data_IF_913567944588
#
_entry.id   IF_913567944588
#
_cell.length_a   1.000
_cell.length_b   1.000
_cell.length_c   1.000
_cell.angle_alpha   90.00
_cell.angle_beta   90.00
_cell.angle_gamma   90.00
#
_symmetry.space_group_name_H-M   'P 1'
#
loop_
_entity.id
_entity.type
_entity.pdbx_description
1 polymer ?
#
# COMPACT_ATOMS: atom_id res chain seq x y z
N UNK A 1 2.54 -1.82 -15.43
CA UNK A 1 1.23 -2.77 -16.00
C UNK A 1 -0.22 -2.19 -15.97
N UNK A 2 -0.13 -2.05 -14.21
CA UNK A 2 -1.77 -1.53 -13.83
C UNK A 2 -1.70 -0.06 -14.99
N UNK A 3 -1.14 0.90 -15.22
CA UNK A 3 -1.92 1.65 -15.94
C UNK A 3 -1.91 2.11 -17.26
N UNK A 4 -1.16 0.45 -17.90
CA UNK A 4 -1.44 -0.10 -19.01
C UNK A 4 -2.49 -0.73 -19.12
N UNK A 5 -2.52 -1.38 -17.97
CA UNK A 5 -4.23 -2.15 -18.26
C UNK A 5 -5.39 -1.24 -18.29
N UNK A 6 -5.25 -0.31 -17.40
CA UNK A 6 -6.31 0.99 -17.74
C UNK A 6 -6.74 1.67 -18.97
N UNK A 7 -5.33 1.99 -19.24
CA UNK A 7 -5.62 2.30 -20.57
C UNK A 7 -6.13 1.64 -21.52
N UNK A 8 -5.65 0.45 -21.55
CA UNK A 8 -6.12 -0.80 -22.67
C UNK A 8 -7.70 -0.96 -22.47
N UNK A 9 -8.02 -0.83 -21.05
CA UNK A 9 -9.37 -0.98 -21.00
C UNK A 9 -10.13 0.79 -21.31
N UNK A 10 -9.54 1.56 -21.07
CA UNK A 10 -9.93 3.03 -22.10
C UNK A 10 -10.15 2.63 -23.23
N UNK A 11 -9.40 2.49 -24.19
CA UNK A 11 -9.44 2.33 -25.28
C UNK A 11 -10.40 1.41 -25.92
N UNK A 12 -10.74 -0.02 -24.77
CA UNK A 12 -11.86 -0.79 -25.55
C UNK A 12 -12.94 -0.17 -25.65
N UNK A 13 -13.30 0.81 -24.55
CA UNK A 13 -14.21 1.10 -23.70
C UNK A 13 -14.53 2.60 -25.21
N UNK A 14 -13.87 3.07 -25.94
CA UNK A 14 -14.10 4.06 -26.36
C UNK A 14 -13.43 5.65 -26.25
N UNK A 15 -12.86 5.62 -24.74
CA UNK A 15 -12.20 6.29 -24.07
C UNK A 15 -11.30 7.18 -24.77
N UNK A 16 -11.15 8.89 -24.89
CA UNK A 16 -9.81 9.50 -25.23
C UNK A 16 -8.85 9.14 -24.13
N UNK A 17 -7.56 9.08 -24.54
CA UNK A 17 -6.26 8.79 -23.02
C UNK A 17 -5.53 10.05 -23.48
N UNK A 18 -5.36 10.50 -22.07
CA UNK A 18 -4.03 11.27 -22.27
C UNK A 18 -2.98 11.14 -21.69
N UNK A 19 -2.05 11.00 -22.72
CA UNK A 19 -0.50 10.29 -21.94
C UNK A 19 0.47 11.84 -21.55
N UNK A 20 0.87 11.45 -20.49
CA UNK A 20 1.94 12.67 -19.73
C UNK A 20 3.08 11.79 -19.92
N UNK A 21 4.03 12.42 -20.83
CA UNK A 21 5.11 12.13 -21.07
C UNK A 21 5.89 11.54 -19.46
N UNK A 22 6.61 12.46 -18.72
CA UNK A 22 6.71 12.39 -17.27
C UNK A 22 5.89 12.87 -16.56
N UNK A 23 5.74 12.59 -15.36
CA UNK A 23 4.82 12.83 -13.93
C UNK A 23 5.36 14.15 -13.99
N UNK A 24 4.33 15.00 -13.91
CA UNK A 24 4.80 16.89 -13.36
C UNK A 24 3.61 17.21 -12.38
N UNK A 25 2.66 17.44 -11.39
CA UNK A 25 1.89 17.14 -10.66
C UNK A 25 1.23 18.70 -11.02
N UNK A 26 1.39 19.80 -11.46
CA UNK A 26 0.63 20.93 -12.14
C UNK A 26 0.54 21.04 -13.46
N UNK A 27 1.10 20.26 -14.12
CA UNK A 27 0.79 19.66 -15.67
C UNK A 27 -0.36 18.78 -15.62
N UNK A 28 -0.12 17.73 -14.47
CA UNK A 28 -1.48 16.55 -14.49
C UNK A 28 -2.70 17.41 -13.65
N UNK A 29 -2.51 18.49 -12.84
CA UNK A 29 -3.53 19.30 -12.98
C UNK A 29 -4.02 20.63 -14.27
N UNK A 30 -3.42 20.80 -15.03
CA UNK A 30 -3.45 21.51 -16.11
C UNK A 30 -4.44 20.74 -17.52
N UNK A 31 -3.76 19.20 -17.06
CA UNK A 31 -4.36 18.32 -17.91
C UNK A 31 -5.78 17.87 -17.65
N UNK A 32 -6.39 17.61 -16.62
CA UNK A 32 -7.18 17.07 -16.20
C UNK A 32 -8.27 18.75 -16.28
N UNK A 33 -7.70 19.76 -15.91
CA UNK A 33 -8.66 21.15 -16.30
C UNK A 33 -8.96 21.15 -17.93
N UNK A 34 -7.56 21.24 -18.62
CA UNK A 34 -7.97 21.32 -20.45
C UNK A 34 -8.55 20.57 -20.56
N UNK A 35 -8.51 19.35 -20.37
CA UNK A 35 -9.45 17.88 -21.59
C UNK A 35 -10.32 17.24 -20.66
N UNK A 36 -11.06 18.01 -19.43
CA UNK A 36 -11.85 17.37 -18.63
C UNK A 36 -12.00 16.24 -18.26
N UNK A 37 -10.67 15.78 -17.95
CA UNK A 37 -10.20 14.36 -17.66
C UNK A 37 -11.20 14.01 -16.47
N UNK A 38 -12.12 12.96 -16.60
CA UNK A 38 -12.93 12.22 -15.59
C UNK A 38 -12.47 10.86 -14.73
N UNK A 39 -11.21 10.50 -15.52
CA UNK A 39 -10.82 9.20 -14.95
C UNK A 39 -9.16 9.07 -14.99
N UNK A 40 -8.86 8.48 -13.97
CA UNK A 40 -7.14 8.22 -13.78
C UNK A 40 -7.14 7.14 -13.13
N UNK A 41 -6.32 6.43 -12.91
CA UNK A 41 -5.64 5.36 -12.47
C UNK A 41 -3.59 6.38 -11.52
N UNK A 42 -3.73 6.01 -10.10
CA UNK A 42 -2.56 6.82 -9.88
C UNK A 42 -2.05 6.04 -8.77
N UNK A 43 -0.95 6.17 -8.28
CA UNK A 43 -0.21 5.80 -7.02
C UNK A 43 -0.17 6.50 -6.16
N UNK A 44 0.20 6.51 -5.10
CA UNK A 44 -0.14 7.32 -3.60
C UNK A 44 0.84 8.34 -3.56
N UNK A 45 1.97 8.15 -4.20
CA UNK A 45 3.20 9.18 -4.17
C UNK A 45 2.95 10.10 -5.11
N UNK A 46 1.80 9.71 -6.40
CA UNK A 46 1.97 10.99 -7.09
C UNK A 46 0.60 11.87 -6.59
N UNK A 47 -0.07 11.19 -6.22
CA UNK A 47 -1.46 12.01 -5.61
C UNK A 47 -1.08 12.76 -4.20
N UNK A 48 0.11 12.18 -3.16
CA UNK A 48 0.91 13.15 -2.46
C UNK A 48 1.53 14.51 -3.31
N UNK A 49 2.19 14.35 -4.34
CA UNK A 49 3.04 15.22 -5.02
C UNK A 49 1.39 16.45 -5.56
N UNK A 50 0.97 15.70 -5.92
CA UNK A 50 -0.40 16.87 -6.55
C UNK A 50 -1.16 17.36 -5.36
N UNK A 51 -1.53 16.87 -3.72
CA UNK A 51 -1.97 17.54 -3.10
C UNK A 51 -1.34 18.20 -2.18
N UNK A 52 0.47 18.08 -2.92
CA UNK A 52 1.67 19.35 -1.91
C UNK A 52 1.48 20.19 -2.73
N UNK A 53 0.92 20.53 -3.54
CA UNK A 53 0.78 21.77 -4.40
C UNK A 53 0.29 22.89 -3.86
N UNK A 54 0.75 24.39 -3.74
CA UNK A 54 0.35 25.33 -3.09
C UNK A 54 -1.32 25.69 -3.61
N UNK A 55 -1.72 26.05 -2.48
CA UNK A 55 -3.17 26.19 -3.02
C UNK A 55 -3.40 27.26 -3.91
N UNK A 56 -2.46 28.56 -4.32
CA UNK A 56 -2.54 29.29 -4.87
C UNK A 56 -2.14 28.64 -6.71
N UNK A 57 -1.80 27.64 -6.70
CA UNK A 57 -1.49 26.75 -8.03
C UNK A 57 -2.54 25.87 -8.18
N UNK A 58 -2.93 25.18 -7.07
CA UNK A 58 -3.98 24.47 -7.21
C UNK A 58 -5.57 25.38 -7.33
N UNK A 59 -5.99 25.92 -7.58
CA UNK A 59 -7.20 26.95 -7.46
C UNK A 59 -6.92 27.23 -8.92
N UNK A 60 -5.89 27.39 -9.93
CA UNK A 60 -5.80 27.79 -11.02
C UNK A 60 -6.88 26.73 -12.17
N UNK A 61 -6.75 25.39 -11.83
CA UNK A 61 -7.38 24.24 -12.19
C UNK A 61 -8.52 24.03 -11.93
N UNK A 62 -9.26 24.27 -12.78
CA UNK A 62 -11.03 23.23 -12.56
C UNK A 62 -10.51 21.36 -12.66
N UNK A 63 -10.93 21.10 -11.66
CA UNK A 63 -10.89 19.48 -10.99
C UNK A 63 -12.34 18.40 -11.20
N UNK A 64 -13.60 19.63 -11.10
CA UNK A 64 -14.68 18.96 -10.83
C UNK A 64 -14.95 18.07 -11.69
N UNK A 65 -14.28 17.67 -13.27
CA UNK A 65 -14.26 16.84 -14.19
C UNK A 65 -14.33 15.23 -13.58
N UNK A 66 -13.21 15.53 -12.55
CA UNK A 66 -12.68 14.15 -12.08
C UNK A 66 -13.76 13.22 -11.27
N UNK A 67 -14.45 12.05 -11.77
CA UNK A 67 -15.49 10.99 -11.42
C UNK A 67 -14.48 9.81 -10.71
N UNK A 68 -13.41 9.33 -11.34
CA UNK A 68 -12.95 8.10 -10.69
C UNK A 68 -11.34 7.97 -11.07
N UNK A 69 -10.72 8.28 -9.82
CA UNK A 69 -9.54 8.18 -8.91
C UNK A 69 -9.31 6.64 -8.71
N UNK A 70 -8.80 5.58 -9.46
CA UNK A 70 -8.61 4.57 -9.30
C UNK A 70 -6.79 4.63 -8.41
N UNK A 71 -6.82 4.39 -7.21
CA UNK A 71 -5.83 4.00 -6.09
C UNK A 71 -5.42 3.09 -5.99
N UNK A 72 -4.14 2.76 -6.26
CA UNK A 72 -3.22 1.46 -5.96
C UNK A 72 -2.40 1.29 -6.20
N UNK A 73 -1.14 0.45 -6.07
CA UNK A 73 -0.05 0.10 -6.25
C UNK A 73 0.54 -0.16 -4.64
N UNK A 74 0.30 0.52 -3.57
CA UNK A 74 0.48 0.65 -2.35
C UNK A 74 -0.83 0.72 -1.52
N UNK A 75 -1.06 1.09 0.09
CA UNK A 75 -2.01 1.76 0.62
C UNK A 75 -1.91 3.18 0.61
N UNK A 76 -3.01 3.48 0.48
CA UNK A 76 -3.23 5.04 1.06
C UNK A 76 -3.47 5.04 2.55
N UNK A 77 -2.55 6.04 2.88
CA UNK A 77 -2.69 6.64 4.44
C UNK A 77 -3.86 7.35 4.54
N UNK A 78 -4.30 7.17 5.40
CA UNK A 78 -5.92 8.33 6.34
C UNK A 78 -5.44 9.87 5.58
N UNK A 79 -4.13 10.20 6.30
CA UNK A 79 -4.05 11.75 6.26
C UNK A 79 -4.17 12.11 4.20
N UNK A 80 -3.60 10.96 3.75
CA UNK A 80 -3.56 11.35 2.14
C UNK A 80 -4.93 10.93 1.30
N UNK A 81 -5.33 9.85 1.89
CA UNK A 81 -7.72 10.05 1.92
C UNK A 81 -7.86 11.65 1.84
N UNK A 82 -7.88 11.90 2.90
CA UNK A 82 -8.35 13.44 3.92
C UNK A 82 -8.13 14.54 3.19
N UNK A 83 -6.80 14.84 2.45
CA UNK A 83 -6.23 15.86 1.19
C UNK A 83 -6.94 15.64 -0.01
N UNK A 84 -6.72 14.08 -0.34
CA UNK A 84 -7.61 14.09 -1.92
C UNK A 84 -9.05 14.71 -1.72
N UNK A 85 -9.73 13.99 -0.37
CA UNK A 85 -11.04 14.67 -0.69
C UNK A 85 -11.45 16.06 -0.50
N UNK A 86 -10.50 16.76 0.20
CA UNK A 86 -10.52 17.96 0.42
C UNK A 86 -10.57 19.03 -1.40
N UNK A 87 -9.48 18.51 -1.84
CA UNK A 87 -9.13 19.08 -3.52
C UNK A 87 -10.19 18.62 -4.26
N UNK A 88 -10.60 17.37 -4.51
CA UNK A 88 -11.07 16.65 -5.52
C UNK A 88 -12.49 16.35 -5.18
N UNK A 89 -13.74 15.93 -6.02
CA UNK A 89 -15.00 15.66 -5.77
C UNK A 89 -14.76 13.80 -4.64
N UNK A 90 -15.55 14.20 -3.40
CA UNK A 90 -15.74 13.12 -2.99
C UNK A 90 -15.66 11.68 -3.50
N UNK A 91 -17.30 11.77 -4.41
CA UNK A 91 -16.93 10.69 -4.42
C UNK A 91 -16.24 10.15 -5.62
N UNK A 92 -14.66 10.77 -6.22
CA UNK A 92 -14.47 10.27 -7.08
C UNK A 92 -12.75 9.11 -6.75
N UNK A 93 -13.05 8.88 -5.63
CA UNK A 93 -12.03 8.15 -4.81
C UNK A 93 -12.20 6.63 -4.73
N UNK A 94 -11.51 5.94 -5.94
CA UNK A 94 -11.63 4.46 -5.38
C UNK A 94 -10.29 3.89 -5.26
N UNK A 95 -10.12 2.98 -4.01
CA UNK A 95 -9.21 2.18 -3.94
C UNK A 95 -9.50 0.94 -4.61
N UNK A 96 -8.40 0.43 -4.73
CA UNK A 96 -8.76 -1.54 -5.22
C UNK A 96 -7.02 -2.04 -5.12
N UNK A 97 -7.27 -3.06 -4.46
CA UNK A 97 -6.26 -4.03 -4.19
C UNK A 97 -6.32 -4.87 -5.30
N UNK A 98 -5.30 -5.74 -5.33
CA UNK A 98 -4.77 -6.95 -6.24
C UNK A 98 -3.71 -7.29 -6.97
N UNK A 99 -3.13 -7.62 -7.44
CA UNK A 99 -2.00 -7.76 -8.30
C UNK A 99 -1.97 -8.36 -9.75
N UNK A 100 -0.85 -8.30 -10.52
CA UNK A 100 -0.73 -8.88 -12.04
C UNK A 100 -1.44 -10.26 -11.72
N UNK A 101 -0.79 -10.76 -10.81
CA UNK A 101 -1.61 -12.60 -10.64
C UNK A 101 -2.83 -13.00 -10.60
N UNK A 102 -3.81 -11.95 -9.88
CA UNK A 102 -4.78 -12.25 -9.65
C UNK A 102 -6.29 -11.40 -10.12
N UNK A 103 -5.93 -10.18 -10.68
CA UNK A 103 -6.49 -9.27 -10.80
C UNK A 103 -6.78 -8.04 -9.77
N UNK A 104 -7.98 -7.92 -10.16
CA UNK A 104 -8.42 -6.63 -9.19
C UNK A 104 -9.79 -7.28 -8.07
N UNK A 105 -9.15 -7.97 -6.96
CA UNK A 105 -9.29 -8.70 -5.60
C UNK A 105 -10.09 -7.96 -5.01
N UNK A 106 -10.50 -6.78 -4.55
CA UNK A 106 -11.30 -5.65 -3.42
C UNK A 106 -11.26 -4.38 -4.19
N UNK A 107 -12.41 -3.46 -3.99
CA UNK A 107 -12.63 -1.99 -4.00
C UNK A 107 -13.00 -1.71 -2.85
N UNK A 108 -12.76 -0.43 -2.26
CA UNK A 108 -12.91 0.39 -1.16
C UNK A 108 -13.68 1.73 -2.01
N UNK A 109 -14.94 1.40 -1.90
CA UNK A 109 -15.93 2.75 -2.37
C UNK A 109 -15.80 3.86 -1.86
N UNK A 110 -16.06 5.41 -2.50
CA UNK A 110 -15.89 6.13 -2.29
C UNK A 110 -16.76 6.58 -0.81
N UNK A 111 -17.62 6.10 -0.72
CA UNK A 111 -18.49 6.91 0.56
C UNK A 111 -18.17 5.53 1.98
N UNK A 112 -17.20 4.80 1.79
CA UNK A 112 -16.14 3.56 2.75
C UNK A 112 -14.82 4.70 2.62
N UNK A 113 -14.59 5.67 2.21
CA UNK A 113 -12.84 6.02 2.32
C UNK A 113 -12.64 6.13 3.33
N UNK A 114 -13.72 7.08 3.91
CA UNK A 114 -13.59 8.22 5.12
C UNK A 114 -13.95 7.33 6.57
N UNK A 115 -14.93 6.51 6.29
CA UNK A 115 -15.50 5.38 7.10
C UNK A 115 -14.82 3.96 7.55
N UNK A 116 -14.29 3.47 7.02
CA UNK A 116 -13.01 2.24 6.42
C UNK A 116 -11.84 3.40 6.64
N UNK A 117 -11.16 3.57 7.61
CA UNK A 117 -9.53 4.00 7.55
C UNK A 117 -8.82 2.53 7.58
N UNK A 118 -7.84 2.78 6.60
CA UNK A 118 -6.89 1.23 6.51
C UNK A 118 -7.66 -0.02 5.72
N UNK A 119 -9.15 0.37 5.41
CA UNK A 119 -9.35 -0.91 4.47
C UNK A 119 -8.91 -0.93 3.04
N UNK A 120 -8.75 -2.37 2.27
CA UNK A 120 -8.66 -2.25 0.89
C UNK A 120 -9.81 -2.53 0.27
N UNK A 121 -11.45 -2.47 0.90
CA UNK A 121 -12.41 -2.90 0.78
C UNK A 121 -13.18 -4.02 0.78
N UNK A 122 -14.07 -4.77 -0.20
CA UNK A 122 -14.95 -5.90 -0.13
C UNK A 122 -14.37 -6.21 -1.35
N UNK A 123 -14.36 -7.69 -1.60
CA UNK A 123 -14.30 -8.01 -2.89
C UNK A 123 -15.16 -7.93 -4.17
N UNK A 124 -14.59 -7.53 -5.16
CA UNK A 124 -15.02 -7.65 -6.47
C UNK A 124 -16.19 -8.31 -6.89
N UNK A 125 -17.24 -8.12 -7.81
CA UNK A 125 -17.81 -8.66 -8.21
C UNK A 125 -17.13 -10.27 -9.15
N UNK A 126 -17.63 -11.71 -8.31
CA UNK A 126 -16.90 -12.38 -9.00
C UNK A 126 -16.07 -12.89 -8.06
N UNK A 127 -15.12 -12.22 -7.54
CA UNK A 127 -14.09 -12.55 -6.50
C UNK A 127 -14.31 -13.15 -5.41
N UNK A 128 -13.68 -14.42 -4.98
CA UNK A 128 -13.87 -14.79 -3.38
C UNK A 128 -12.44 -14.94 -2.82
N UNK A 129 -12.41 -14.71 -1.30
CA UNK A 129 -11.58 -14.29 -0.74
C UNK A 129 -11.13 -15.30 0.22
N UNK A 130 -10.42 -16.35 0.86
CA UNK A 130 -10.09 -16.99 1.63
C UNK A 130 -9.30 -16.28 2.73
N UNK A 131 -9.26 -16.23 3.86
CA UNK A 131 -8.15 -16.12 5.24
C UNK A 131 -7.45 -17.46 5.65
N UNK A 132 -5.82 -17.72 5.49
CA UNK A 132 -5.82 -18.91 6.00
C UNK A 132 -4.71 -18.90 6.62
N UNK A 133 -4.61 -19.20 8.64
CA UNK A 133 -3.30 -19.31 9.39
C UNK A 133 -2.53 -19.78 9.00
N UNK A 134 -2.00 -19.72 9.89
CA UNK A 134 -0.20 -20.77 9.50
C UNK A 134 -0.05 -22.22 9.84
N UNK A 135 -1.20 -22.70 10.48
CA UNK A 135 -1.66 -24.02 10.61
C UNK A 135 -2.69 -24.71 9.04
N UNK A 136 -3.23 -23.85 8.44
CA UNK A 136 -3.23 -23.98 7.04
C UNK A 136 -4.82 -24.20 7.29
N UNK A 137 -5.61 -23.76 8.26
CA UNK A 137 -7.14 -23.62 8.51
C UNK A 137 -7.67 -22.25 8.37
N UNK A 138 -9.18 -22.27 7.31
CA UNK A 138 -9.65 -21.13 7.30
C UNK A 138 -10.10 -20.28 8.23
N UNK A 139 -9.41 -18.81 8.06
CA UNK A 139 -9.87 -18.28 9.39
C UNK A 139 -11.10 -17.59 9.12
N UNK A 140 -12.20 -17.89 10.37
CA UNK A 140 -13.79 -17.16 10.11
C UNK A 140 -13.86 -16.54 11.18
N UNK A 141 -12.80 -15.81 12.28
CA UNK A 141 -13.02 -14.89 13.36
C UNK A 141 -13.41 -13.47 12.48
N UNK A 142 -13.42 -12.69 13.23
CA UNK A 142 -13.13 -10.87 12.46
C UNK A 142 -12.20 -10.35 13.40
N UNK A 143 -11.61 -9.24 12.94
CA UNK A 143 -10.74 -8.39 13.73
C UNK A 143 -9.30 -8.75 13.82
N UNK A 144 -8.08 -8.20 14.09
CA UNK A 144 -6.76 -7.69 13.85
C UNK A 144 -6.11 -8.97 14.44
N UNK A 145 -7.30 -9.37 15.59
CA UNK A 145 -6.55 -10.73 15.81
C UNK A 145 -6.69 -12.32 15.17
N UNK A 146 -7.60 -12.04 14.18
CA UNK A 146 -7.94 -13.48 13.08
C UNK A 146 -7.38 -12.66 12.11
N UNK A 147 -5.71 -12.51 11.91
CA UNK A 147 -5.40 -12.64 10.77
C UNK A 147 -4.85 -13.93 9.87
N UNK A 148 -4.42 -13.88 8.00
CA UNK A 148 -4.55 -15.18 7.79
C UNK A 148 -3.67 -14.59 6.19
N UNK A 149 -3.16 -15.85 5.59
CA UNK A 149 -2.89 -15.40 4.22
C UNK A 149 -3.73 -15.38 3.51
N UNK A 150 -4.26 -14.18 2.51
CA UNK A 150 -5.19 -14.28 1.49
C UNK A 150 -4.90 -15.03 0.24
N UNK A 151 -5.99 -15.66 -0.06
CA UNK A 151 -6.32 -16.27 -0.57
C UNK A 151 -7.26 -16.24 -1.59
N UNK A 152 -7.25 -16.13 -3.10
CA UNK A 152 -8.03 -15.57 -3.72
C UNK A 152 -8.43 -16.41 -4.97
N UNK A 153 -9.79 -16.62 -4.99
CA UNK A 153 -10.39 -17.03 -6.67
C UNK A 153 -11.31 -16.21 -7.38
N UNK A 154 -10.50 -15.97 -8.50
CA UNK A 154 -11.00 -15.54 -9.74
C UNK A 154 -11.00 -15.61 -11.23
N UNK A 155 -12.08 -15.24 -11.99
CA UNK A 155 -12.05 -15.76 -13.28
C UNK A 155 -10.92 -14.86 -13.98
N UNK A 156 -10.17 -13.33 -13.03
CA UNK A 156 -9.41 -12.77 -14.26
C UNK A 156 -7.80 -13.52 -13.26
N UNK A 157 -7.23 -14.16 -12.53
CA UNK A 157 -6.21 -14.99 -12.30
C UNK A 157 -5.39 -15.19 -14.07
N UNK A 158 -4.26 -15.26 -13.71
CA UNK A 158 -3.41 -15.84 -14.77
C UNK A 158 -3.14 -17.20 -15.01
N UNK A 159 -2.92 -17.41 -15.74
CA UNK A 159 -2.93 -18.79 -15.74
C UNK A 159 -1.50 -19.78 -15.18
N UNK A 160 -0.31 -18.93 -15.07
CA UNK A 160 0.59 -19.31 -14.64
C UNK A 160 2.05 -18.49 -15.08
N UNK A 161 3.58 -17.92 -14.17
CA UNK A 161 4.46 -17.66 -14.94
C UNK A 161 5.13 -18.46 -16.14
N UNK A 162 5.48 -17.27 -16.54
CA UNK A 162 6.08 -17.73 -18.03
C UNK A 162 7.33 -18.51 -17.61
N UNK A 163 7.65 -20.34 -18.02
CA UNK A 163 8.77 -21.04 -17.51
C UNK A 163 8.92 -21.10 -15.88
N UNK A 164 7.81 -20.67 -15.38
CA UNK A 164 8.02 -20.99 -14.05
C UNK A 164 6.71 -21.69 -13.19
N UNK A 165 6.08 -22.98 -13.70
CA UNK A 165 5.11 -23.21 -13.46
C UNK A 165 5.06 -23.52 -11.69
N UNK A 166 5.98 -24.62 -11.47
CA UNK A 166 6.40 -24.85 -9.91
C UNK A 166 6.23 -23.25 -8.84
N UNK A 167 6.39 -22.30 -9.15
CA UNK A 167 6.57 -20.87 -8.70
C UNK A 167 4.93 -20.79 -8.35
N UNK A 168 4.05 -20.94 -8.96
CA UNK A 168 2.61 -20.60 -8.87
C UNK A 168 1.91 -21.84 -8.40
N UNK A 169 2.18 -23.20 -8.67
CA UNK A 169 1.38 -24.16 -8.22
C UNK A 169 1.64 -24.00 -6.77
N UNK A 170 2.79 -23.68 -6.08
CA UNK A 170 3.32 -23.78 -4.62
C UNK A 170 2.75 -22.61 -4.20
N UNK A 171 1.97 -21.52 -4.18
CA UNK A 171 1.11 -20.88 -3.81
C UNK A 171 -0.47 -21.20 -4.26
N UNK A 172 -0.63 -22.49 -4.40
CA UNK A 172 -2.27 -22.36 -5.09
C UNK A 172 -2.77 -23.48 -3.76
N UNK A 173 -4.24 -23.47 -3.31
CA UNK A 173 -5.26 -24.43 -2.56
C UNK A 173 -6.21 -24.86 -3.36
N UNK A 174 -6.05 -25.68 -4.30
CA UNK A 174 -7.50 -25.75 -5.27
C UNK A 174 -7.55 -24.43 -6.43
N UNK A 175 -8.43 -24.16 -6.14
CA UNK A 175 -8.79 -23.28 -7.22
C UNK A 175 -8.08 -21.61 -6.72
N UNK A 176 -7.87 -21.35 -5.12
CA UNK A 176 -7.79 -20.38 -4.66
C UNK A 176 -6.03 -20.17 -4.73
N UNK A 177 -5.67 -19.20 -5.13
CA UNK A 177 -4.16 -18.50 -5.54
C UNK A 177 -3.65 -17.36 -4.35
N UNK A 178 -2.37 -16.95 -3.77
CA UNK A 178 -2.44 -16.23 -3.02
C UNK A 178 -0.64 -15.70 -3.89
N UNK A 179 -0.24 -14.38 -3.42
CA UNK A 179 0.65 -13.75 -3.38
C UNK A 179 1.29 -13.01 -2.50
N UNK A 180 1.03 -13.94 -1.11
CA UNK A 180 1.79 -14.06 0.37
C UNK A 180 1.24 -12.70 1.39
N UNK A 181 0.02 -12.06 0.88
CA UNK A 181 -0.47 -10.95 1.54
C UNK A 181 -1.46 -11.67 2.76
N UNK A 182 -0.89 -11.05 4.32
CA UNK A 182 -1.74 -11.38 4.64
C UNK A 182 -3.06 -10.14 5.10
N UNK A 183 -4.21 -10.58 5.30
CA UNK A 183 -5.13 -9.63 5.92
C UNK A 183 -6.28 -10.30 7.16
N UNK A 184 -7.09 -9.27 7.47
CA UNK A 184 -8.06 -9.91 8.60
C UNK A 184 -9.30 -8.88 7.54
N UNK A 185 -10.71 -8.94 8.46
CA UNK A 185 -11.53 -8.87 8.15
C UNK A 185 -12.36 -8.66 9.10
N UNK A 186 -13.06 -7.39 9.04
CA UNK A 186 -13.97 -7.05 9.89
C UNK A 186 -15.62 -7.55 10.19
N UNK A 187 -16.21 -7.41 10.86
CA UNK A 187 -17.45 -7.74 11.42
C UNK A 187 -18.11 -7.33 9.86
N UNK A 188 -17.91 -6.13 8.98
CA UNK A 188 -18.92 -5.94 7.81
C UNK A 188 -18.03 -6.55 6.63
N UNK A 189 -17.34 -7.21 6.74
CA UNK A 189 -16.64 -8.00 5.50
C UNK A 189 -15.77 -7.54 4.49
N UNK A 190 -15.32 -6.07 5.06
CA UNK A 190 -14.26 -5.33 4.98
C UNK A 190 -13.02 -5.86 4.87
N UNK A 191 -12.06 -5.76 3.79
CA UNK A 191 -10.84 -6.61 3.65
C UNK A 191 -9.52 -5.38 4.64
N UNK A 192 -8.49 -5.48 5.28
CA UNK A 192 -7.43 -4.91 6.03
C UNK A 192 -6.29 -5.51 5.51
N UNK A 193 -5.45 -4.93 4.50
CA UNK A 193 -4.26 -5.92 4.40
C UNK A 193 -3.02 -5.55 6.02
N UNK A 194 -2.66 -6.32 6.32
CA UNK A 194 -1.39 -6.26 7.52
C UNK A 194 -0.03 -5.72 7.06
N UNK A 195 0.57 -6.88 5.91
CA UNK A 195 1.52 -6.83 5.49
C UNK A 195 1.51 -7.85 4.42
N UNK A 196 2.68 -8.18 4.01
CA UNK A 196 3.55 -9.23 2.99
C UNK A 196 4.10 -10.32 3.84
N UNK A 197 3.99 -11.79 3.72
CA UNK A 197 4.42 -12.42 4.48
C UNK A 197 6.06 -12.68 4.47
N UNK A 198 6.49 -12.03 3.06
CA UNK A 198 7.80 -11.67 3.43
C UNK A 198 8.63 -10.73 3.91
N UNK A 199 7.81 -9.89 4.23
CA UNK A 199 8.01 -8.35 5.07
C UNK A 199 8.08 -8.52 6.30
N UNK A 200 7.38 -9.58 6.42
CA UNK A 200 6.88 -9.74 8.36
C UNK A 200 8.36 -9.56 9.06
N UNK A 201 8.22 -9.17 9.99
CA UNK A 201 9.08 -8.90 11.42
C UNK A 201 8.86 -9.62 12.32
N UNK A 202 9.72 -10.90 12.39
CA UNK A 202 9.96 -11.71 13.58
C UNK A 202 10.58 -11.86 14.75
N UNK A 203 10.06 -10.53 15.28
CA UNK A 203 10.66 -10.67 16.94
C UNK A 203 10.69 -11.52 18.38
N UNK A 204 11.44 -12.53 18.66
CA UNK A 204 10.96 -13.06 19.93
C UNK A 204 10.08 -14.07 19.91
N UNK A 205 10.15 -14.15 18.50
CA UNK A 205 8.52 -15.34 18.44
C UNK A 205 7.38 -14.49 18.14
N UNK A 206 7.37 -13.73 17.86
CA UNK A 206 5.74 -12.13 17.59
C UNK A 206 6.02 -12.05 16.35
N UNK A 207 5.20 -12.00 15.51
CA UNK A 207 4.51 -11.38 14.48
C UNK A 207 4.77 -9.82 14.29
N UNK A 208 5.51 -8.93 13.60
CA UNK A 208 5.00 -7.82 13.90
C UNK A 208 5.17 -7.25 11.94
N UNK A 209 3.78 -6.58 12.18
CA UNK A 209 4.00 -5.89 10.67
C UNK A 209 3.92 -4.29 10.45
N UNK A 210 5.46 -4.23 9.76
CA UNK A 210 5.74 -3.17 9.20
C UNK A 210 4.64 -2.07 8.88
N UNK A 211 3.87 -2.62 8.10
CA UNK A 211 2.61 -1.84 7.34
C UNK A 211 2.22 -0.83 8.74
N UNK A 212 1.92 -1.40 9.76
CA UNK A 212 1.05 -1.00 11.22
C UNK A 212 2.25 0.56 11.65
N UNK A 213 3.32 -0.14 11.77
CA UNK A 213 4.01 1.10 12.44
C UNK A 213 4.32 1.90 11.58
N UNK A 214 4.13 1.67 10.30
CA UNK A 214 4.52 3.26 8.77
C UNK A 214 3.16 3.81 9.26
N UNK A 215 1.66 3.06 9.15
CA UNK A 215 0.78 3.90 8.87
C UNK A 215 0.94 4.86 10.59
N UNK A 216 1.40 4.08 11.27
CA UNK A 216 1.34 5.24 13.04
C UNK A 216 2.22 6.24 12.90
N UNK A 217 3.44 6.07 12.52
CA UNK A 217 5.27 7.61 12.25
C UNK A 217 4.53 7.95 11.36
N UNK A 218 3.68 7.80 9.92
CA UNK A 218 3.35 8.77 9.16
C UNK A 218 1.89 9.76 9.51
N UNK A 219 2.21 9.69 10.94
CA UNK A 219 0.60 10.69 11.14
C UNK A 219 1.51 11.72 11.67
N UNK A 220 3.06 11.57 12.38
CA UNK A 220 3.63 12.40 12.98
C UNK A 220 4.19 13.80 11.64
N UNK A 221 3.70 14.78 12.07
CA UNK A 221 4.32 15.88 11.04
C UNK A 221 5.48 16.09 10.24
N UNK A 222 6.13 15.98 11.32
CA UNK A 222 7.93 15.75 10.88
C UNK A 222 8.71 14.79 9.93
N UNK A 223 7.69 13.95 9.71
CA UNK A 223 8.10 12.60 8.72
C UNK A 223 7.18 12.63 7.40
N UNK A 224 7.66 12.75 6.41
CA UNK A 224 7.39 12.67 4.71
C UNK A 224 7.07 11.34 4.66
N UNK A 225 7.92 10.63 4.78
CA UNK A 225 7.82 9.09 4.07
C UNK A 225 8.75 8.45 5.48
N UNK A 226 8.50 6.53 5.33
CA UNK A 226 8.86 5.97 6.28
C UNK A 226 8.96 5.00 5.38
N UNK A 227 10.15 3.97 6.21
CA UNK A 227 10.03 2.39 5.76
C UNK A 227 10.59 1.51 6.99
N UNK A 228 9.27 1.09 7.23
CA UNK A 228 9.66 -0.62 8.37
C UNK A 228 9.79 -1.52 7.49
N UNK A 229 11.39 -2.43 8.11
CA UNK A 229 11.79 -3.49 8.10
C UNK A 229 12.47 -4.05 9.34
N UNK A 230 12.56 -5.25 9.18
CA UNK A 230 13.45 -6.94 10.52
C UNK A 230 15.32 -6.24 10.14
N UNK A 231 15.78 -5.79 11.14
CA UNK A 231 17.06 -6.10 11.14
C UNK A 231 17.71 -7.48 12.04
N UNK A 232 18.52 -7.34 11.65
CA UNK A 232 19.24 -8.83 12.75
C UNK A 232 19.42 -8.45 13.94
N UNK A 233 18.97 -9.66 14.68
CA UNK A 233 19.10 -9.31 16.48
C UNK A 233 19.67 -10.55 17.00
N UNK A 234 20.44 -10.34 17.82
CA UNK A 234 21.07 -11.86 18.09
C UNK A 234 20.36 -12.43 19.61
N UNK A 235 19.57 -11.68 20.09
CA UNK A 235 18.90 -11.93 21.31
C UNK A 235 17.48 -12.20 20.73
N UNK A 236 16.68 -11.23 19.53
CA UNK A 236 15.17 -11.14 19.36
C UNK A 236 15.14 -12.12 17.80
N UNK A 237 16.07 -12.65 17.43
CA UNK A 237 15.74 -12.74 15.55
C UNK A 237 15.99 -12.03 15.20
N UNK A 238 15.09 -10.72 14.57
CA UNK A 238 14.83 -9.69 14.11
C UNK A 238 14.30 -8.52 15.24
N UNK A 239 14.40 -6.86 14.84
CA UNK A 239 14.81 -5.95 15.37
C UNK A 239 13.75 -5.47 14.90
N UNK A 240 12.65 -3.95 15.12
CA UNK A 240 12.14 -3.23 13.92
C UNK A 240 13.20 -2.11 14.04
N UNK A 241 13.28 -1.82 12.25
CA UNK A 241 13.97 -0.83 12.42
C UNK A 241 12.97 -0.12 11.09
N UNK A 242 13.31 1.87 11.47
CA UNK A 242 12.82 2.58 10.30
C UNK A 242 13.49 3.69 9.82
N UNK A 243 13.54 3.67 8.78
CA UNK A 243 14.29 4.35 7.46
C UNK A 243 13.03 5.79 7.44
N UNK A 244 13.84 6.79 7.58
CA UNK A 244 12.92 8.03 7.61
C UNK A 244 13.50 8.75 6.65
N UNK A 245 12.73 9.59 6.02
CA UNK A 245 12.70 10.80 4.82
C UNK A 245 11.95 12.21 5.98
N UNK A 246 12.74 13.03 6.29
CA UNK A 246 12.27 13.98 7.06
C UNK A 246 11.30 15.21 6.07
N UNK A 247 10.06 15.99 6.89
CA UNK A 247 9.76 16.58 6.34
C UNK A 247 10.18 18.10 6.68
N UNK A 248 10.42 19.01 4.90
CA UNK A 248 10.74 20.04 4.61
C UNK A 248 10.83 21.00 6.06
N UNK A 249 12.09 21.68 6.08
CA UNK A 249 12.26 22.14 7.42
C UNK A 249 11.96 21.31 8.86
N UNK A 250 12.31 20.04 9.28
CA UNK A 250 12.09 18.95 10.11
C UNK A 250 13.32 18.84 10.40
N UNK A 251 13.69 18.93 12.04
CA UNK A 251 14.90 18.80 12.51
C UNK A 251 14.71 17.30 13.57
N UNK A 252 13.49 16.55 13.04
CA UNK A 252 13.54 15.17 13.87
C UNK A 252 14.40 14.59 13.99
N UNK A 253 14.44 14.06 15.33
CA UNK A 253 15.39 12.96 15.71
C UNK A 253 15.24 11.84 15.57
N UNK A 254 15.84 10.30 15.66
CA UNK A 254 15.32 9.36 16.47
C UNK A 254 14.85 8.67 17.39
N UNK A 255 15.29 9.32 18.55
CA UNK A 255 14.71 9.82 19.92
C UNK A 255 13.19 10.05 19.59
N UNK A 256 12.79 11.20 19.51
CA UNK A 256 11.52 11.97 18.89
C UNK A 256 10.93 10.67 18.34
N UNK A 257 11.39 10.61 17.65
CA UNK A 257 10.15 9.38 16.52
C UNK A 257 9.81 8.50 17.09
N UNK A 258 10.85 7.46 18.32
CA UNK A 258 10.58 6.36 19.15
C UNK A 258 9.86 6.81 20.42
N UNK A 259 9.76 8.04 21.01
CA UNK A 259 8.70 8.49 21.80
C UNK A 259 7.60 8.62 21.40
N UNK A 260 7.46 9.13 20.41
CA UNK A 260 6.37 9.47 19.40
C UNK A 260 5.83 8.12 19.28
N UNK A 261 6.13 6.63 18.48
CA UNK A 261 5.79 5.48 18.37
C UNK A 261 5.48 4.93 19.73
N UNK A 262 6.09 5.02 20.57
CA UNK A 262 5.90 4.47 22.09
C UNK A 262 4.41 5.06 22.57
N UNK A 263 3.57 6.36 22.18
CA UNK A 263 2.62 6.76 22.39
C UNK A 263 1.21 6.24 21.71
N UNK A 264 1.84 5.34 20.61
CA UNK A 264 0.64 5.10 19.65
C UNK A 264 0.78 3.43 19.34
N UNK A 265 1.88 2.79 19.35
CA UNK A 265 2.04 1.66 19.51
C UNK A 265 2.33 0.76 20.59
N UNK A 266 2.55 -0.43 20.57
CA UNK A 266 2.44 -1.30 21.80
C UNK A 266 4.46 -1.84 21.91
N UNK A 267 5.21 -1.97 23.11
CA UNK A 267 6.35 -1.55 22.93
C UNK A 267 7.08 -2.18 22.26
N UNK A 268 6.46 -3.61 22.00
CA UNK A 268 7.52 -4.52 21.21
C UNK A 268 7.40 -4.13 19.58
N UNK A 269 6.34 -3.17 19.36
CA UNK A 269 6.33 -2.62 17.60
C UNK A 269 7.35 -1.42 17.76
N UNK A 270 7.88 -0.90 18.41
CA UNK A 270 8.37 0.44 18.86
C UNK A 270 9.66 0.38 18.17
N UNK A 271 10.28 0.77 17.26
CA UNK A 271 11.51 0.63 16.26
C UNK A 271 12.71 0.94 17.65
N UNK A 272 13.37 -0.06 17.56
CA UNK A 272 14.90 0.08 17.99
C UNK A 272 16.03 0.80 17.96
N UNK A 273 16.10 1.53 16.60
CA UNK A 273 16.85 1.86 15.95
C UNK A 273 16.45 2.71 14.54
N UNK A 274 16.66 4.10 14.09
CA UNK A 274 15.94 4.88 13.05
C UNK A 274 17.10 5.36 12.34
N UNK A 275 17.36 5.21 10.71
CA UNK A 275 18.15 5.80 10.28
C UNK A 275 17.09 7.13 9.18
N UNK A 276 17.71 7.87 8.68
CA UNK A 276 17.14 9.05 7.97
C UNK A 276 18.27 9.07 6.72
N UNK A 277 16.95 9.58 5.53
CA UNK A 277 17.26 9.23 4.37
C UNK A 277 17.17 11.03 3.48
N UNK A 278 17.81 11.27 2.24
CA UNK A 278 16.51 11.77 1.51
C UNK A 278 15.51 11.08 0.85
N UNK A 279 16.14 10.17 0.51
CA UNK A 279 14.56 9.42 -0.89
C UNK A 279 14.74 8.15 0.15
N UNK A 280 13.15 7.52 -0.21
CA UNK A 280 13.12 5.84 -0.13
C UNK A 280 13.04 5.64 -1.30
N UNK A 281 13.93 3.83 -1.98
CA UNK A 281 13.90 3.48 -3.04
C UNK A 281 12.73 3.14 -3.42
N UNK A 282 12.33 3.04 -4.55
CA UNK A 282 11.08 3.20 -5.24
C UNK A 282 10.89 2.41 -6.80
N UNK A 283 10.31 1.47 -7.25
CA UNK A 283 10.42 1.25 -8.68
C UNK A 283 9.64 2.28 -9.57
N UNK A 284 9.68 2.37 -10.48
CA UNK A 284 8.85 3.52 -11.57
C UNK A 284 7.49 3.56 -11.46
N UNK A 285 6.91 2.48 -10.38
CA UNK A 285 5.61 2.29 -10.65
C UNK A 285 5.20 3.06 -9.08
N UNK A 286 6.53 3.19 -8.14
CA UNK A 286 6.12 4.17 -7.07
C UNK A 286 6.11 3.26 -5.70
N UNK A 287 6.51 2.15 -5.65
CA UNK A 287 5.88 0.57 -4.89
C UNK A 287 7.18 0.79 -4.24
N UNK A 288 7.64 1.18 -3.07
CA UNK A 288 8.62 0.67 -2.14
C UNK A 288 9.67 -0.47 -1.93
N UNK A 289 10.81 -0.19 -2.08
CA UNK A 289 11.29 -1.57 -2.27
C UNK A 289 12.24 -1.91 -1.00
N UNK A 290 11.60 -2.20 0.00
CA UNK A 290 12.36 -2.78 1.19
C UNK A 290 13.40 -3.54 1.24
N UNK A 291 13.82 -4.32 0.42
CA UNK A 291 15.00 -5.28 0.16
C UNK A 291 15.98 -4.36 0.00
N UNK A 292 16.17 -3.29 -0.93
CA UNK A 292 17.05 -2.57 -1.16
C UNK A 292 18.17 -1.94 0.34
N UNK A 293 16.68 -1.34 1.05
CA UNK A 293 17.14 -0.75 2.69
C UNK A 293 17.53 -1.87 3.71
N UNK A 294 17.22 -3.25 3.40
CA UNK A 294 17.27 -4.54 4.26
C UNK A 294 18.33 -4.80 4.11
N UNK A 295 18.88 -4.96 2.36
CA UNK A 295 20.05 -5.68 2.01
C UNK A 295 21.82 -5.65 3.09
N UNK A 296 21.72 -4.02 3.12
CA UNK A 296 22.97 -3.74 4.07
C UNK A 296 23.26 -3.96 5.87
N UNK A 297 21.88 -4.74 5.88
CA UNK A 297 21.85 -5.16 7.60
C UNK A 297 22.33 -6.50 7.42
N UNK A 298 22.00 -6.95 6.18
CA UNK A 298 21.67 -8.75 6.36
C UNK A 298 23.02 -9.31 5.36
N UNK A 299 24.06 -8.31 4.92
CA UNK A 299 25.21 -8.59 4.52
C UNK A 299 25.84 -9.49 5.13
N UNK A 300 26.18 -11.01 4.34
CA UNK A 300 27.23 -12.19 5.59
C UNK A 300 26.22 -12.94 6.64
N UNK A 301 25.05 -12.27 6.46
CA UNK A 301 24.25 -12.76 7.23
C UNK A 301 23.29 -14.01 6.50
N UNK A 302 22.72 -15.42 6.75
CA UNK A 302 21.34 -16.15 5.80
C UNK A 302 20.22 -15.26 6.94
N UNK A 303 19.61 -14.94 6.20
CA UNK A 303 18.24 -14.41 6.41
C UNK A 303 17.14 -15.65 7.07
N UNK A 304 16.76 -15.71 8.38
CA UNK A 304 15.95 -16.70 8.68
C UNK A 304 14.51 -16.39 8.43
N UNK A 305 14.32 -16.90 7.32
CA UNK A 305 12.81 -17.06 6.39
C UNK A 305 12.05 -17.41 7.52
N UNK A 306 10.78 -16.81 7.87
CA UNK A 306 9.77 -17.29 8.38
C UNK A 306 9.57 -18.02 7.39
#
# INVERSE_FOLDING_TARGET
EQASAFMGAGLLYGQTIIVQREFDAEDWLRLVDKYEASSTFSAPALVRMICALPEEVKERYDRSSMRVMVANAAPWSYALKQRYVADFPPGSLFEVYGSTELGVDTVLMPEDQMRKPGSCGKPAPGIEIMLVDDDGNEVTGTGPDHHGEVFVRSNSAFDTYYKNDVGYESNSRGDFHTVGDIAYRDDEGYLYICDRKTDLIISGGMNIYPAEIEAALEQHPGIYDVAVFGIPSEQWGEVVHATVVRSPGSSLTGGEITAFAREHLASYKVPRSVDFTDELPRTGSGKLLKRQLRAPYWAGRTAQVG
#
